data_IF_081939109333
#
_entry.id   IF_081939109333
#
_cell.length_a   1.000
_cell.length_b   1.000
_cell.length_c   1.000
_cell.angle_alpha   90.00
_cell.angle_beta   90.00
_cell.angle_gamma   90.00
#
_symmetry.space_group_name_H-M   'P 1'
#
loop_
_entity.id
_entity.type
_entity.pdbx_description
1 polymer ?
#
# COMPACT_ATOMS: atom_id res chain seq x y z
N UNK A 1 -46.40 -13.69 -26.28
CA UNK A 1 -45.09 -13.05 -26.77
C UNK A 1 -44.43 -12.76 -25.68
N UNK A 2 -43.65 -13.60 -24.64
CA UNK A 2 -42.80 -12.77 -23.41
C UNK A 2 -41.07 -12.46 -24.06
N UNK A 3 -40.38 -11.59 -23.78
CA UNK A 3 -39.42 -11.48 -24.11
C UNK A 3 -38.32 -12.16 -23.29
N UNK A 4 -37.68 -13.15 -24.12
CA UNK A 4 -36.76 -13.62 -23.40
C UNK A 4 -35.32 -12.60 -23.08
N UNK A 5 -34.95 -12.10 -21.40
CA UNK A 5 -33.80 -11.56 -21.28
C UNK A 5 -32.88 -12.01 -20.80
N UNK A 6 -32.35 -12.97 -22.13
CA UNK A 6 -30.70 -13.36 -21.72
C UNK A 6 -29.95 -12.18 -21.35
N UNK A 7 -30.15 -12.11 -19.78
CA UNK A 7 -28.70 -11.25 -18.76
C UNK A 7 -27.35 -12.22 -19.30
N UNK A 8 -26.97 -11.38 -20.47
CA UNK A 8 -25.29 -11.60 -20.74
C UNK A 8 -25.08 -11.67 -19.54
N UNK A 9 -24.30 -12.56 -18.56
CA UNK A 9 -23.49 -12.96 -17.42
C UNK A 9 -22.17 -12.02 -17.95
N UNK A 10 -21.94 -10.67 -17.98
CA UNK A 10 -20.58 -10.02 -18.31
C UNK A 10 -19.69 -11.03 -17.03
N UNK A 11 -18.74 -11.43 -17.59
CA UNK A 11 -17.67 -12.25 -16.97
C UNK A 11 -16.64 -11.20 -15.91
N UNK A 12 -17.05 -11.30 -14.29
CA UNK A 12 -16.52 -10.58 -13.76
C UNK A 12 -15.30 -11.14 -12.86
N UNK A 13 -14.60 -9.75 -12.64
CA UNK A 13 -13.44 -10.29 -11.86
C UNK A 13 -13.79 -11.37 -11.00
N UNK A 14 -12.67 -12.48 -10.78
CA UNK A 14 -13.28 -13.67 -9.61
C UNK A 14 -13.04 -13.65 -8.39
N UNK A 15 -13.45 -13.25 -7.25
CA UNK A 15 -13.03 -13.57 -6.05
C UNK A 15 -12.32 -14.85 -6.23
N UNK A 16 -11.46 -15.04 -5.18
CA UNK A 16 -10.57 -16.22 -4.97
C UNK A 16 -10.19 -16.10 -3.09
N UNK A 17 -10.45 -17.27 -2.19
CA UNK A 17 -10.20 -17.07 -1.27
C UNK A 17 -8.53 -17.59 -0.97
N UNK A 18 -7.91 -16.80 -0.08
CA UNK A 18 -6.04 -16.77 -0.81
C UNK A 18 -5.38 -17.93 -0.53
N UNK A 19 -5.82 -18.97 -0.55
CA UNK A 19 -5.41 -19.94 -0.56
C UNK A 19 -6.04 -20.47 -1.80
N UNK A 20 -7.19 -20.59 -2.22
CA UNK A 20 -7.44 -21.02 -3.78
C UNK A 20 -6.41 -20.12 -4.73
N UNK A 21 -6.64 -18.42 -4.44
CA UNK A 21 -5.59 -17.78 -4.97
C UNK A 21 -3.90 -18.11 -5.37
N UNK A 22 -3.55 -18.54 -4.13
CA UNK A 22 -2.07 -19.22 -4.12
C UNK A 22 -1.92 -20.15 -4.74
N UNK A 23 -2.99 -21.02 -4.70
CA UNK A 23 -2.18 -22.42 -5.89
C UNK A 23 -2.87 -21.76 -7.22
N UNK A 24 -3.79 -21.42 -7.43
CA UNK A 24 -4.23 -20.76 -8.80
C UNK A 24 -3.62 -19.86 -9.69
N UNK A 25 -3.14 -18.81 -8.71
CA UNK A 25 -2.49 -17.75 -9.71
C UNK A 25 -0.71 -18.05 -9.12
N UNK A 26 -0.84 -18.09 -7.54
CA UNK A 26 1.14 -17.85 -7.93
C UNK A 26 1.70 -19.49 -7.98
N UNK A 27 1.30 -20.15 -7.77
CA UNK A 27 2.05 -21.89 -8.28
C UNK A 27 1.98 -21.82 -9.44
N UNK A 28 0.39 -21.79 -9.49
CA UNK A 28 0.36 -22.43 -11.24
C UNK A 28 0.60 -21.12 -11.97
N UNK A 29 0.91 -20.06 -12.52
CA UNK A 29 0.93 -18.72 -12.97
C UNK A 29 2.50 -18.15 -13.22
N UNK A 30 2.69 -17.93 -11.66
CA UNK A 30 3.69 -17.12 -11.44
C UNK A 30 5.00 -18.22 -11.40
N UNK A 31 5.14 -18.93 -10.38
CA UNK A 31 6.60 -19.99 -10.21
C UNK A 31 6.57 -20.54 -11.67
N UNK A 32 5.61 -20.60 -12.63
CA UNK A 32 6.55 -21.24 -14.05
C UNK A 32 7.46 -20.72 -14.69
N UNK A 33 8.81 -21.34 -14.83
CA UNK A 33 9.39 -21.09 -15.44
C UNK A 33 9.73 -20.44 -17.08
N UNK A 34 8.57 -19.47 -17.22
CA UNK A 34 8.70 -18.57 -18.20
C UNK A 34 9.74 -16.79 -18.75
N UNK A 35 9.71 -16.95 -19.56
CA UNK A 35 10.69 -15.61 -20.10
C UNK A 35 9.87 -15.09 -19.81
N UNK A 36 8.93 -14.68 -19.07
CA UNK A 36 7.85 -13.26 -18.78
C UNK A 36 6.96 -13.91 -17.84
N UNK A 37 7.54 -13.99 -16.45
CA UNK A 37 6.05 -14.55 -15.43
C UNK A 37 5.41 -12.89 -15.56
N UNK A 38 4.26 -13.70 -14.80
CA UNK A 38 3.32 -12.98 -14.74
C UNK A 38 3.04 -12.04 -13.50
N UNK A 39 3.28 -10.64 -12.73
CA UNK A 39 2.83 -9.90 -12.12
C UNK A 39 1.42 -10.14 -11.32
N UNK A 40 1.79 -9.65 -10.32
CA UNK A 40 0.23 -9.16 -9.07
C UNK A 40 0.11 -7.01 -8.85
N UNK A 41 -1.18 -6.72 -8.74
CA UNK A 41 -1.14 -5.65 -8.68
C UNK A 41 -1.63 -5.82 -7.75
N UNK A 42 -1.20 -5.05 -6.46
CA UNK A 42 -1.70 -4.67 -5.26
C UNK A 42 -2.28 -3.21 -5.05
N UNK A 43 -3.80 -3.54 -4.49
CA UNK A 43 -4.55 -2.67 -4.34
C UNK A 43 -4.61 -1.91 -2.69
N UNK A 44 -5.23 -0.87 -2.67
CA UNK A 44 -5.31 -0.60 -1.36
C UNK A 44 -6.46 0.83 -1.15
N UNK A 45 -7.52 0.57 -0.79
CA UNK A 45 -8.54 1.88 -0.45
C UNK A 45 -8.45 2.37 0.91
N UNK A 46 -7.54 3.56 0.89
CA UNK A 46 -7.38 3.94 2.22
C UNK A 46 -8.61 5.77 2.17
N UNK A 47 -9.21 6.31 3.36
CA UNK A 47 -9.53 7.60 2.86
C UNK A 47 -9.99 8.50 1.43
N UNK A 48 -8.72 9.33 1.48
CA UNK A 48 -9.25 9.76 -0.03
C UNK A 48 -8.30 9.06 -0.90
N UNK A 49 -7.94 8.19 -0.92
CA UNK A 49 -6.73 7.77 -1.93
C UNK A 49 -7.24 5.65 -2.25
N UNK A 50 -6.87 5.55 -3.59
CA UNK A 50 -6.40 4.43 -4.26
C UNK A 50 -4.79 4.40 -4.11
N UNK A 51 -4.46 3.46 -3.48
CA UNK A 51 -2.57 3.18 -3.73
C UNK A 51 -2.93 1.69 -4.54
N UNK A 52 -1.59 1.87 -5.31
CA UNK A 52 -0.87 1.03 -6.52
C UNK A 52 0.07 0.32 -5.92
N UNK A 53 0.35 -0.86 -5.86
CA UNK A 53 1.56 -1.57 -6.18
C UNK A 53 2.03 -2.49 -6.84
N UNK A 54 3.39 -3.36 -7.15
CA UNK A 54 3.04 -4.08 -8.19
C UNK A 54 4.10 -4.92 -7.12
N UNK A 55 3.48 -6.63 -7.84
CA UNK A 55 5.10 -7.27 -7.45
C UNK A 55 6.35 -6.93 -8.57
N UNK A 56 7.17 -7.59 -7.94
CA UNK A 56 8.65 -7.14 -8.70
C UNK A 56 8.45 -8.78 -10.40
N UNK A 57 9.57 -8.81 -11.05
CA UNK A 57 9.33 -9.97 -11.84
C UNK A 57 9.85 -11.48 -11.03
N UNK A 58 10.31 -11.23 -9.83
CA UNK A 58 10.47 -12.29 -9.43
C UNK A 58 9.04 -12.99 -8.76
N UNK A 59 8.31 -11.98 -8.56
CA UNK A 59 7.26 -12.21 -7.47
C UNK A 59 7.74 -12.16 -5.97
N UNK A 60 8.87 -11.64 -5.41
CA UNK A 60 9.39 -11.40 -4.40
C UNK A 60 9.41 -10.03 -3.60
N UNK A 61 8.98 -8.86 -4.17
CA UNK A 61 8.92 -7.77 -3.07
C UNK A 61 7.99 -7.30 -3.96
N UNK A 62 7.52 -6.49 -3.23
CA UNK A 62 6.43 -5.24 -4.21
C UNK A 62 6.63 -3.89 -4.07
N UNK A 63 6.84 -3.16 -5.10
CA UNK A 63 7.34 -1.78 -5.34
C UNK A 63 5.86 -0.87 -5.16
N UNK A 64 6.02 0.07 -4.68
CA UNK A 64 4.87 1.00 -5.01
C UNK A 64 4.67 1.62 -6.48
N UNK A 65 3.73 1.25 -6.91
CA UNK A 65 3.50 2.46 -8.40
C UNK A 65 2.79 3.74 -8.18
N UNK A 66 1.33 3.66 -8.14
CA UNK A 66 0.88 5.10 -7.88
C UNK A 66 -0.10 5.40 -6.56
N UNK A 67 -0.24 6.72 -6.19
CA UNK A 67 -1.48 6.56 -5.36
C UNK A 67 -2.14 7.90 -5.93
N UNK A 68 -3.88 7.29 -6.04
CA UNK A 68 -4.24 8.47 -6.65
C UNK A 68 -5.75 8.79 -5.48
N UNK A 69 -5.88 10.24 -5.67
CA UNK A 69 -6.65 11.11 -4.85
C UNK A 69 -8.20 10.76 -5.23
N UNK A 70 -9.29 9.99 -4.54
CA UNK A 70 -10.26 9.66 -5.29
C UNK A 70 -10.98 10.78 -5.29
N UNK A 71 -11.17 12.17 -4.76
CA UNK A 71 -12.08 13.14 -5.17
C UNK A 71 -11.40 13.65 -6.39
N UNK A 72 -10.31 13.70 -6.90
CA UNK A 72 -9.64 14.27 -7.92
C UNK A 72 -10.00 13.52 -9.42
N UNK A 73 -9.74 12.25 -9.01
CA UNK A 73 -10.15 11.50 -10.10
C UNK A 73 -11.75 10.39 -10.68
N UNK A 74 -11.87 10.63 -11.27
CA UNK A 74 -13.04 10.07 -12.24
C UNK A 74 -13.12 8.50 -11.82
N UNK A 75 -14.16 7.35 -11.48
CA UNK A 75 -13.33 5.82 -11.67
C UNK A 75 -13.80 5.51 -13.13
N UNK A 76 -13.67 6.30 -13.94
CA UNK A 76 -13.57 5.99 -15.63
C UNK A 76 -12.10 5.82 -15.91
N UNK A 77 -11.40 6.78 -15.65
CA UNK A 77 -10.42 7.14 -15.72
C UNK A 77 -9.42 6.16 -15.66
N UNK A 78 -9.57 6.01 -14.09
CA UNK A 78 -8.49 4.98 -12.81
C UNK A 78 -8.83 3.46 -13.41
N UNK A 79 -9.79 3.06 -13.98
CA UNK A 79 -10.41 1.79 -14.66
C UNK A 79 -9.07 1.71 -15.77
N UNK A 80 -9.47 3.04 -17.00
CA UNK A 80 -8.37 3.22 -18.13
C UNK A 80 -7.11 2.83 -17.46
N UNK A 81 -6.70 3.40 -16.73
CA UNK A 81 -5.29 3.41 -15.85
C UNK A 81 -4.72 2.20 -15.73
N UNK A 82 -5.64 1.56 -14.72
CA UNK A 82 -5.63 -0.41 -14.43
C UNK A 82 -5.49 -1.01 -15.35
N UNK A 83 -6.27 -0.71 -16.55
CA UNK A 83 -5.95 -1.35 -17.72
C UNK A 83 -4.65 -1.03 -18.45
N UNK A 84 -4.33 -0.22 -18.48
CA UNK A 84 -2.99 -0.11 -18.90
C UNK A 84 -2.09 -0.39 -17.94
N UNK A 85 -2.01 -0.48 -16.80
CA UNK A 85 -0.83 -1.33 -15.66
C UNK A 85 -0.87 -2.86 -15.78
N UNK A 86 -1.93 -3.55 -16.38
CA UNK A 86 -2.16 -4.52 -17.10
C UNK A 86 -1.36 -5.29 -17.68
N UNK A 87 -1.56 -4.11 -19.28
CA UNK A 87 -0.76 -4.66 -20.07
C UNK A 87 0.98 -4.35 -19.85
N UNK A 88 1.29 -3.39 -19.44
CA UNK A 88 2.26 -2.66 -19.02
C UNK A 88 3.34 -3.75 -18.19
N UNK A 89 3.00 -4.41 -17.09
CA UNK A 89 3.12 -4.85 -16.11
C UNK A 89 2.88 -6.48 -16.21
N UNK A 90 2.40 -6.74 -17.90
CA UNK A 90 1.62 -8.50 -17.35
C UNK A 90 0.84 -8.99 -15.91
N UNK A 91 -0.23 -7.99 -15.83
CA UNK A 91 -0.83 -8.31 -14.23
C UNK A 91 -1.41 -9.75 -14.79
N UNK A 92 -1.55 -10.26 -13.82
CA UNK A 92 -2.36 -11.88 -13.75
C UNK A 92 -3.12 -12.16 -12.49
N UNK A 93 -3.28 -11.04 -11.66
CA UNK A 93 -4.02 -10.61 -10.23
C UNK A 93 -3.51 -9.77 -9.72
N UNK A 94 -4.96 -10.07 -8.82
CA UNK A 94 -5.14 -8.57 -7.92
C UNK A 94 -4.86 -9.16 -5.99
N UNK A 95 -4.20 -8.42 -5.55
CA UNK A 95 -4.40 -8.31 -4.28
C UNK A 95 -4.85 -7.21 -3.59
N UNK A 96 -5.77 -7.20 -2.68
CA UNK A 96 -6.84 -6.07 -2.45
C UNK A 96 -6.27 -6.35 -0.98
N UNK A 97 -5.50 -4.87 -0.59
CA UNK A 97 -5.50 -4.53 1.18
C UNK A 97 -6.50 -4.42 1.74
N UNK A 98 -7.19 -5.07 2.42
CA UNK A 98 -8.13 -4.68 3.59
C UNK A 98 -7.65 -4.79 5.15
N UNK A 99 -8.01 -3.26 6.06
CA UNK A 99 -7.61 -3.27 7.38
C UNK A 99 -9.23 -4.52 8.32
N UNK A 100 -9.91 -4.99 7.26
CA UNK A 100 -11.05 -5.54 7.80
C UNK A 100 -11.40 -6.59 6.67
N UNK A 101 -10.87 -7.66 7.24
CA UNK A 101 -11.35 -9.09 6.24
C UNK A 101 -12.98 -8.50 6.71
N UNK A 102 -13.26 -9.03 8.05
CA UNK A 102 -14.67 -9.31 7.78
C UNK A 102 -15.38 -8.43 9.24
N UNK A 103 -16.11 -7.47 8.88
CA UNK A 103 -17.16 -7.37 7.45
C UNK A 103 -15.74 -6.25 6.67
N UNK A 104 -15.60 -6.51 5.44
CA UNK A 104 -14.98 -5.59 4.43
C UNK A 104 -15.20 -4.29 4.54
N UNK A 105 -14.07 -3.14 4.83
CA UNK A 105 -14.83 -1.94 4.87
C UNK A 105 -15.88 -1.59 3.24
N UNK A 106 -16.84 -0.69 3.71
CA UNK A 106 -17.87 -0.69 2.44
C UNK A 106 -16.95 0.39 1.20
N UNK A 107 -15.99 1.12 1.79
CA UNK A 107 -15.39 1.83 0.47
C UNK A 107 -14.67 0.88 -0.20
N UNK A 108 -13.60 0.25 0.35
CA UNK A 108 -13.32 -1.47 -0.61
C UNK A 108 -13.77 -2.04 -1.26
N UNK A 109 -15.10 -2.69 -0.50
CA UNK A 109 -16.41 -3.30 -1.57
C UNK A 109 -17.20 -2.52 -2.19
N UNK A 110 -17.56 -0.97 -2.20
CA UNK A 110 -17.98 -0.51 -3.83
C UNK A 110 -16.59 -0.61 -4.56
N UNK A 111 -15.34 -0.42 -4.47
CA UNK A 111 -14.47 -0.33 -5.05
C UNK A 111 -14.64 -1.58 -6.40
N UNK A 112 -14.27 -2.77 -5.56
CA UNK A 112 -14.25 -4.07 -6.01
C UNK A 112 -15.28 -4.18 -7.19
N UNK A 113 -16.63 -3.54 -6.96
CA UNK A 113 -17.75 -3.82 -7.15
C UNK A 113 -17.64 -3.27 -8.66
N UNK A 114 -17.42 -1.88 -8.75
CA UNK A 114 -16.82 -0.95 -9.76
C UNK A 114 -16.18 -1.74 -10.85
N UNK A 115 -14.97 -2.04 -10.43
CA UNK A 115 -13.43 -3.10 -10.89
C UNK A 115 -14.83 -4.49 -11.66
N UNK A 116 -15.76 -4.78 -11.07
CA UNK A 116 -16.36 -5.95 -11.33
C UNK A 116 -17.39 -5.47 -12.80
N UNK A 117 -18.37 -4.59 -12.30
CA UNK A 117 -19.09 -4.48 -13.00
C UNK A 117 -18.21 -3.48 -14.38
N UNK A 118 -17.24 -3.00 -14.55
CA UNK A 118 -16.74 -2.33 -15.68
C UNK A 118 -16.09 -2.88 -16.62
N UNK A 119 -16.44 -4.56 -16.30
CA UNK A 119 -16.22 -5.58 -17.08
C UNK A 119 -14.62 -5.25 -17.99
N UNK A 120 -13.72 -4.45 -18.04
CA UNK A 120 -12.43 -4.53 -18.42
C UNK A 120 -11.62 -5.43 -18.42
N UNK A 121 -11.63 -6.09 -17.11
CA UNK A 121 -10.83 -7.07 -16.14
C UNK A 121 -11.01 -8.68 -16.65
N UNK A 122 -11.88 -9.07 -17.96
CA UNK A 122 -12.40 -10.47 -17.59
C UNK A 122 -11.43 -10.82 -17.62
N UNK A 123 -11.59 -12.41 -16.96
CA UNK A 123 -10.39 -13.25 -16.84
C UNK A 123 -9.41 -13.40 -15.39
N UNK A 124 -9.67 -12.13 -14.65
CA UNK A 124 -8.52 -11.80 -13.67
C UNK A 124 -9.30 -11.98 -12.82
N UNK A 125 -8.16 -12.59 -11.47
CA UNK A 125 -8.82 -13.11 -10.48
C UNK A 125 -8.25 -12.00 -9.30
N UNK A 126 -8.79 -11.63 -8.65
CA UNK A 126 -8.45 -11.16 -7.15
C UNK A 126 -8.66 -12.07 -5.49
N UNK A 127 -7.74 -11.89 -4.62
CA UNK A 127 -8.09 -11.76 -3.24
C UNK A 127 -7.95 -10.77 -2.68
N UNK A 128 -8.43 -11.17 -0.95
CA UNK A 128 -8.48 -10.43 -0.05
C UNK A 128 -7.25 -10.49 0.79
N UNK A 129 -6.94 -9.43 1.37
CA UNK A 129 -5.59 -9.78 2.00
C UNK A 129 -5.68 -8.37 3.29
N UNK A 130 -5.50 -9.46 4.58
CA UNK A 130 -5.27 -7.96 5.66
C UNK A 130 -3.67 -7.20 5.70
N UNK A 131 -4.11 -6.00 5.60
CA UNK A 131 -3.02 -5.53 5.66
C UNK A 131 -2.28 -5.01 7.17
N UNK A 132 -2.78 -5.21 8.36
CA UNK A 132 -2.31 -5.54 9.21
C UNK A 132 -1.25 -6.59 9.66
N UNK A 133 -1.53 -7.38 9.05
CA UNK A 133 -0.52 -8.88 8.88
C UNK A 133 0.98 -7.86 8.93
N UNK A 134 1.74 -7.79 9.97
CA UNK A 134 2.87 -6.77 9.71
C UNK A 134 3.78 -7.97 9.15
N UNK A 135 4.32 -7.78 8.21
CA UNK A 135 5.50 -8.46 7.79
C UNK A 135 7.03 -7.73 8.22
N UNK A 136 7.67 -8.05 8.52
CA UNK A 136 9.34 -7.28 8.79
C UNK A 136 9.56 -6.56 7.08
N UNK A 137 9.08 -7.58 6.32
CA UNK A 137 10.13 -7.05 5.07
C UNK A 137 9.02 -5.77 4.68
N UNK A 138 8.05 -5.62 5.42
CA UNK A 138 6.55 -4.63 4.90
C UNK A 138 7.52 -3.27 5.21
N UNK A 139 8.01 -3.63 6.56
CA UNK A 139 8.44 -2.10 6.91
C UNK A 139 9.90 -1.56 6.53
N UNK A 140 10.35 -2.73 6.66
CA UNK A 140 12.02 -2.36 5.42
C UNK A 140 11.43 -1.81 3.96
N UNK A 141 10.39 -2.42 2.99
CA UNK A 141 10.20 -2.08 1.78
C UNK A 141 9.85 -0.64 1.92
N UNK A 142 8.85 -0.24 2.86
CA UNK A 142 7.97 1.29 3.41
C UNK A 142 9.25 1.77 3.19
N UNK A 143 10.30 1.78 4.37
CA UNK A 143 11.28 2.31 4.90
C UNK A 143 12.31 2.60 3.12
N UNK A 144 12.49 1.78 2.90
CA UNK A 144 13.46 1.69 1.30
C UNK A 144 12.67 2.44 0.42
N UNK A 145 11.14 3.10 0.18
CA UNK A 145 10.27 3.59 -0.49
C UNK A 145 9.93 4.91 -0.07
N UNK A 146 10.29 5.10 0.55
CA UNK A 146 10.43 6.53 1.40
C UNK A 146 10.34 7.78 0.41
N UNK A 147 11.46 7.51 -0.05
CA UNK A 147 12.16 8.24 -1.14
C UNK A 147 10.91 8.98 -2.38
N UNK A 148 10.30 7.41 -3.05
CA UNK A 148 9.24 7.22 -3.98
C UNK A 148 7.97 8.05 -3.44
N UNK A 149 7.90 7.90 -2.14
CA UNK A 149 6.53 8.59 -1.94
C UNK A 149 6.68 9.66 -1.31
N UNK A 150 7.81 10.28 -1.21
CA UNK A 150 8.23 11.70 -0.99
C UNK A 150 7.79 12.54 -2.07
N UNK A 151 8.65 12.15 -3.03
CA UNK A 151 8.58 12.85 -4.69
C UNK A 151 7.00 12.39 -5.45
N UNK A 152 6.22 11.86 -4.61
CA UNK A 152 4.69 12.00 -5.28
C UNK A 152 3.73 12.28 -4.30
N UNK A 153 4.60 13.03 -3.12
CA UNK A 153 3.46 13.89 -2.57
C UNK A 153 2.81 14.97 -3.09
N UNK A 154 1.98 16.13 -3.21
CA UNK A 154 1.39 17.29 -3.36
C UNK A 154 2.35 17.78 -2.52
N UNK A 155 3.54 18.23 -2.60
CA UNK A 155 4.12 19.11 -1.49
C UNK A 155 3.39 20.48 -1.01
N UNK A 156 3.20 20.72 0.46
CA UNK A 156 2.32 21.80 1.16
C UNK A 156 3.25 22.60 0.14
N UNK A 157 2.46 23.94 0.08
CA UNK A 157 2.74 25.40 -0.45
C UNK A 157 3.22 25.76 0.98
N UNK A 158 4.65 25.45 1.28
CA UNK A 158 4.98 26.63 2.19
C UNK A 158 5.51 27.77 1.69
N UNK A 159 4.23 28.77 1.92
CA UNK A 159 4.77 29.98 2.20
C UNK A 159 5.77 30.22 3.13
N UNK A 160 6.51 30.42 3.16
CA UNK A 160 7.78 30.52 3.69
C UNK A 160 7.52 32.05 4.35
N UNK A 161 7.34 32.80 5.56
CA UNK A 161 7.10 33.82 6.01
C UNK A 161 8.09 34.12 6.12
N UNK A 162 8.91 35.40 6.52
CA UNK A 162 10.41 36.01 6.60
C UNK A 162 10.94 35.42 7.72
N UNK A 163 12.26 34.79 7.67
CA UNK A 163 13.00 33.86 8.47
C UNK A 163 13.24 35.43 9.70
N UNK A 164 13.29 34.74 11.20
CA UNK A 164 13.58 35.57 12.19
C UNK A 164 14.76 35.46 11.96
N UNK A 165 15.88 36.73 12.25
CA UNK A 165 16.95 36.76 12.62
C UNK A 165 17.00 36.31 13.71
N UNK A 166 18.26 35.24 14.04
CA UNK A 166 18.41 34.76 14.99
C UNK A 166 19.93 35.57 15.37
N UNK A 167 20.05 36.27 16.30
CA UNK A 167 21.24 36.80 16.69
C UNK A 167 22.19 36.38 18.15
N UNK A 168 22.99 35.63 17.53
CA UNK A 168 24.62 35.03 18.62
C UNK A 168 24.68 35.99 19.95
N UNK A 169 24.04 35.45 21.30
CA UNK A 169 24.88 35.88 22.12
C UNK A 169 25.88 35.70 22.72
N UNK A 170 26.83 35.53 23.49
CA UNK A 170 28.26 35.08 23.94
C UNK A 170 28.43 33.88 24.44
N UNK A 171 29.16 33.23 23.97
CA UNK A 171 29.38 31.82 24.93
C UNK A 171 29.93 31.84 26.53
N UNK A 172 29.27 30.61 27.06
CA UNK A 172 29.59 30.58 28.23
C UNK A 172 31.26 29.74 28.57
N UNK A 173 31.59 30.64 29.53
CA UNK A 173 32.99 30.41 29.76
C UNK A 173 32.91 28.82 30.92
N UNK A 174 34.11 27.86 31.13
CA UNK A 174 33.97 26.83 31.93
C UNK A 174 34.07 27.48 33.34
N UNK A 175 33.47 26.58 34.27
CA UNK A 175 33.66 26.05 35.92
C UNK A 175 33.52 24.91 35.99
N UNK A 176 34.25 23.99 36.48
CA UNK A 176 34.21 22.97 37.70
C UNK A 176 34.08 23.17 39.09
N UNK A 177 32.86 22.77 39.54
CA UNK A 177 33.12 21.29 41.00
C UNK A 177 32.23 20.70 40.79
N UNK A 178 32.34 19.92 41.38
CA UNK A 178 31.85 18.11 41.83
C UNK A 178 31.72 18.57 43.25
N UNK A 179 30.33 18.52 43.46
CA UNK A 179 29.04 17.96 44.52
C UNK A 179 28.17 17.26 44.33
N UNK A 180 27.95 16.06 45.01
CA UNK A 180 27.32 14.96 44.94
C UNK A 180 25.70 15.97 45.65
N UNK A 181 25.29 15.88 44.84
CA UNK A 181 23.47 16.00 45.51
C UNK A 181 22.84 14.50 44.70
N UNK A 182 22.30 14.41 46.11
CA UNK A 182 21.19 12.82 45.14
C UNK A 182 20.18 13.94 44.81
N UNK A 183 20.79 13.35 43.20
CA UNK A 183 19.34 13.75 42.00
C UNK A 183 18.22 12.52 41.99
N UNK A 184 17.25 12.80 42.40
CA UNK A 184 15.73 12.70 42.39
C UNK A 184 15.62 13.04 40.50
N UNK A 185 15.77 11.48 40.32
CA UNK A 185 16.05 12.00 38.74
C UNK A 185 14.14 12.09 37.97
N UNK A 186 14.04 13.32 37.59
CA UNK A 186 12.66 13.51 36.93
C UNK A 186 12.31 12.32 36.48
N UNK A 187 10.91 11.65 36.29
CA UNK A 187 10.51 11.43 35.68
C UNK A 187 10.32 12.06 34.24
N UNK A 188 10.83 10.72 33.36
CA UNK A 188 11.06 11.41 31.91
C UNK A 188 9.38 11.66 31.43
N UNK A 189 9.85 13.48 31.04
CA UNK A 189 8.90 13.91 30.41
C UNK A 189 8.01 13.46 29.25
N UNK A 190 6.50 13.09 29.31
CA UNK A 190 6.10 12.60 27.58
C UNK A 190 7.04 13.29 27.05
N UNK A 191 7.46 12.19 25.99
CA UNK A 191 8.09 12.91 24.73
C UNK A 191 6.95 13.71 24.13
N UNK A 192 7.50 14.84 23.80
CA UNK A 192 6.48 15.94 23.02
C UNK A 192 5.24 15.35 21.56
N UNK A 193 4.53 15.25 21.78
CA UNK A 193 3.34 14.57 21.00
C UNK A 193 3.76 15.49 19.58
N UNK A 194 4.08 14.59 18.20
CA UNK A 194 4.46 15.14 17.04
C UNK A 194 3.76 16.05 16.42
N UNK A 195 3.78 17.32 16.29
CA UNK A 195 2.93 18.83 15.50
C UNK A 195 2.10 18.33 14.33
N UNK A 196 1.18 18.82 14.71
CA UNK A 196 -0.25 18.09 14.11
C UNK A 196 0.04 17.67 12.71
N UNK A 197 0.73 18.92 11.98
CA UNK A 197 1.44 18.98 10.37
C UNK A 197 1.64 17.47 10.07
N UNK A 198 2.81 17.18 10.70
CA UNK A 198 3.76 15.61 11.01
C UNK A 198 3.15 14.60 10.74
N UNK A 199 2.22 14.71 12.00
CA UNK A 199 0.80 13.72 11.74
C UNK A 199 -0.05 13.37 10.70
N UNK A 200 -0.61 14.30 10.29
CA UNK A 200 -1.00 14.51 8.88
C UNK A 200 0.18 14.02 7.73
N UNK A 201 1.22 14.59 7.49
CA UNK A 201 2.06 13.79 6.52
C UNK A 201 2.28 12.75 6.81
N UNK A 202 2.35 11.91 7.93
CA UNK A 202 2.78 10.77 8.48
C UNK A 202 1.58 9.68 7.99
N UNK A 203 0.22 10.48 8.38
CA UNK A 203 -0.73 9.17 7.90
C UNK A 203 -1.01 9.13 6.23
N UNK A 204 -0.93 10.62 5.54
CA UNK A 204 -0.76 10.29 4.12
C UNK A 204 0.02 9.31 3.48
N UNK A 205 1.44 9.62 4.22
CA UNK A 205 2.35 8.33 3.77
C UNK A 205 1.88 7.32 3.64
N UNK A 206 1.84 6.98 4.88
CA UNK A 206 0.73 5.45 4.99
C UNK A 206 -0.39 4.93 4.23
N UNK A 207 -1.11 5.86 4.28
CA UNK A 207 -2.17 5.92 3.29
C UNK A 207 -2.24 5.44 2.07
N UNK A 208 -0.82 6.00 1.38
CA UNK A 208 -0.17 6.04 -0.36
C UNK A 208 0.67 4.36 -0.18
N UNK A 209 0.70 3.77 1.16
CA UNK A 209 1.65 2.73 1.14
C UNK A 209 1.19 1.52 1.49
N UNK A 210 -0.23 1.32 1.87
CA UNK A 210 -0.72 -0.16 2.41
C UNK A 210 -0.84 -0.67 1.35
N UNK A 211 -1.04 -0.50 -0.03
CA UNK A 211 -1.20 -1.58 -1.34
C UNK A 211 0.20 -2.50 -1.56
N UNK A 212 1.50 -1.18 -0.88
CA UNK A 212 2.65 -2.06 -0.99
C UNK A 212 2.76 -3.08 0.28
N UNK A 213 2.01 -2.52 1.88
CA UNK A 213 2.28 -3.71 2.79
C UNK A 213 1.15 -5.14 2.96
N UNK A 214 0.18 -4.52 2.15
CA UNK A 214 0.00 -5.71 1.85
C UNK A 214 -0.09 -6.73 0.56
N UNK A 215 0.24 -6.04 -0.71
CA UNK A 215 1.26 -6.89 -1.37
C UNK A 215 2.62 -7.75 -1.11
N UNK A 216 3.14 -7.15 -0.28
CA UNK A 216 4.09 -7.71 0.40
C UNK A 216 3.93 -8.45 1.41
N UNK A 217 3.36 -8.51 2.06
CA UNK A 217 2.29 -9.58 3.18
C UNK A 217 1.97 -10.77 2.63
N UNK A 218 1.21 -10.44 1.44
CA UNK A 218 1.06 -11.86 0.31
C UNK A 218 1.96 -12.32 0.10
N UNK A 219 3.07 -11.54 -0.77
CA UNK A 219 4.21 -12.23 -1.57
C UNK A 219 5.06 -13.05 -0.47
N UNK A 220 5.02 -12.47 0.65
CA UNK A 220 6.50 -13.01 1.70
C UNK A 220 5.57 -14.45 2.55
N UNK A 221 4.26 -14.47 2.64
CA UNK A 221 3.65 -15.35 3.40
C UNK A 221 3.58 -16.68 1.98
N UNK A 222 3.63 -16.36 0.75
CA UNK A 222 3.29 -17.31 -0.68
C UNK A 222 4.55 -17.64 -0.90
N UNK A 223 5.52 -17.28 -0.97
CA UNK A 223 7.45 -17.50 -1.08
C UNK A 223 7.47 -18.19 -0.02
N UNK A 224 7.08 -17.92 1.69
CA UNK A 224 7.72 -18.95 2.51
C UNK A 224 6.59 -20.47 2.27
N UNK A 225 5.39 -20.41 1.92
CA UNK A 225 4.60 -21.50 1.65
C UNK A 225 5.21 -22.39 0.68
N UNK A 226 6.04 -21.73 -0.72
CA UNK A 226 6.24 -22.67 -1.52
C UNK A 226 7.37 -23.09 -0.79
N UNK A 227 8.37 -22.35 -0.58
CA UNK A 227 10.12 -22.71 0.07
C UNK A 227 9.28 -23.92 1.15
N UNK A 228 8.27 -24.32 2.17
CA UNK A 228 8.57 -25.51 2.83
C UNK A 228 7.61 -27.06 2.28
N UNK A 229 6.76 -26.36 1.18
CA UNK A 229 6.38 -27.66 0.13
C UNK A 229 7.57 -28.34 -0.47
N UNK A 230 8.30 -27.54 -0.61
CA UNK A 230 9.83 -28.11 -1.46
C UNK A 230 10.39 -29.07 -0.36
N UNK A 231 10.14 -29.51 0.99
CA UNK A 231 10.79 -30.79 2.06
C UNK A 231 9.81 -31.45 2.51
#
# INVERSE_FOLDING_TARGET
>A
MRPSSSHDTVSQVKYLMPLDFYEEIFKEILMKKDLKPGRLLGLDVSGEYVSFAVSDWKNKTAVPLRALDRLEINMSSMLDMIQSLIREHNIVGFVVGTRKTHPIDEQTQIFIDDLCIAGKFEGLKYTLWDCAITSKNAEFVFKQNLKFILENLPQPQFQLGPQPQFQLGPQPQKCYAVRELHVILPEPEPEPEPEPELQVIAKTIMEKCNAVCALQGYLDITNKMVEEDWD
#
